data_IF_891637999725
#
_entry.id   IF_891637999725
#
_cell.length_a   1.000
_cell.length_b   1.000
_cell.length_c   1.000
_cell.angle_alpha   90.00
_cell.angle_beta   90.00
_cell.angle_gamma   90.00
#
_symmetry.space_group_name_H-M   'P 1'
#
loop_
_entity.id
_entity.type
_entity.pdbx_description
1 polymer ?
#
# COMPACT_ATOMS: atom_id res chain seq x y z
N UNK A 1 -0.08 8.29 23.51
CA UNK A 1 0.39 7.06 23.10
C UNK A 1 2.09 6.68 23.47
N UNK A 2 2.28 5.69 24.50
CA UNK A 2 3.63 5.84 25.32
C UNK A 2 4.54 5.90 24.34
N UNK A 3 5.58 6.87 23.76
CA UNK A 3 6.38 6.78 22.62
C UNK A 3 7.63 5.69 23.06
N UNK A 4 7.99 5.13 24.11
CA UNK A 4 9.22 4.27 24.87
C UNK A 4 9.03 2.52 24.12
N UNK A 5 8.21 2.16 23.96
CA UNK A 5 7.67 0.69 23.46
C UNK A 5 7.89 0.59 22.37
N UNK A 6 8.47 1.80 21.96
CA UNK A 6 8.61 1.50 20.27
C UNK A 6 9.88 1.85 20.05
N UNK A 7 11.02 1.82 20.71
CA UNK A 7 12.73 1.66 20.55
C UNK A 7 13.15 0.59 20.22
N UNK A 8 12.48 -0.74 20.49
CA UNK A 8 13.60 -1.85 20.64
C UNK A 8 13.47 -2.56 19.23
N UNK A 9 14.75 -2.61 18.93
CA UNK A 9 15.21 -2.86 17.38
C UNK A 9 14.31 -4.68 17.38
N UNK A 10 14.42 -4.57 16.10
CA UNK A 10 13.91 -6.44 15.61
C UNK A 10 15.40 -7.12 16.46
N UNK A 11 14.64 -8.70 16.42
CA UNK A 11 15.64 -9.28 16.77
C UNK A 11 16.75 -9.45 15.21
N UNK A 12 18.17 -9.33 15.62
CA UNK A 12 19.15 -9.58 14.58
C UNK A 12 19.12 -10.92 13.72
N UNK A 13 18.27 -11.88 14.16
CA UNK A 13 17.97 -13.15 13.43
C UNK A 13 17.09 -13.10 12.31
N UNK A 14 16.97 -11.51 11.60
CA UNK A 14 16.01 -11.80 10.60
C UNK A 14 16.54 -10.72 9.36
N UNK A 15 17.98 -10.55 9.57
CA UNK A 15 18.89 -9.99 8.36
C UNK A 15 19.54 -10.88 7.97
N UNK A 16 19.19 -11.37 6.84
CA UNK A 16 19.97 -12.29 5.81
C UNK A 16 21.17 -10.99 4.91
N UNK A 17 22.07 -10.11 5.30
CA UNK A 17 23.43 -10.42 4.65
C UNK A 17 23.80 -8.62 4.79
N UNK A 18 25.26 -8.50 4.56
CA UNK A 18 26.20 -7.15 4.48
C UNK A 18 25.76 -6.67 5.40
N UNK A 19 26.67 -6.57 6.86
CA UNK A 19 26.40 -5.69 7.28
C UNK A 19 28.28 -5.06 7.20
N UNK A 20 28.93 -5.34 6.15
CA UNK A 20 30.32 -5.43 6.22
C UNK A 20 30.87 -4.75 4.74
N UNK A 21 30.34 -4.37 3.53
CA UNK A 21 30.57 -4.03 2.30
C UNK A 21 30.75 -2.96 2.82
N UNK A 22 32.67 -2.06 2.48
CA UNK A 22 32.81 -0.03 2.31
C UNK A 22 31.82 0.05 1.39
N UNK A 23 31.02 -0.33 0.21
CA UNK A 23 30.16 0.35 -0.49
C UNK A 23 28.68 1.05 -0.13
N UNK A 24 29.02 2.42 -0.20
CA UNK A 24 28.13 3.46 0.06
C UNK A 24 26.38 3.46 -0.41
N UNK A 25 26.55 2.66 -1.59
CA UNK A 25 25.34 2.11 -1.69
C UNK A 25 24.29 1.23 -1.45
N UNK A 26 25.14 0.06 -0.89
CA UNK A 26 24.78 -0.99 0.09
C UNK A 26 24.07 -0.17 1.93
N UNK A 27 24.92 0.63 1.95
CA UNK A 27 24.76 1.00 3.49
C UNK A 27 23.12 2.04 3.40
N UNK A 28 23.22 3.02 2.01
CA UNK A 28 21.58 3.40 1.71
C UNK A 28 20.92 2.42 1.62
N UNK A 29 21.04 1.14 0.76
CA UNK A 29 19.72 0.51 0.75
C UNK A 29 19.02 -0.06 1.42
N UNK A 30 20.31 -0.83 2.87
CA UNK A 30 19.82 -0.93 4.17
C UNK A 30 19.10 -0.33 4.57
N UNK A 31 19.60 1.15 4.91
CA UNK A 31 18.65 2.13 5.66
C UNK A 31 17.51 2.04 5.24
N UNK A 32 17.55 2.32 3.97
CA UNK A 32 15.96 2.55 2.99
C UNK A 32 15.01 1.45 4.14
N UNK A 33 15.65 0.02 3.51
CA UNK A 33 15.08 -1.19 4.12
C UNK A 33 14.71 -1.03 5.53
N UNK A 34 15.15 -0.58 6.69
CA UNK A 34 15.04 -0.09 7.94
C UNK A 34 13.88 0.81 8.24
N UNK A 35 13.86 1.80 7.08
CA UNK A 35 12.93 2.69 7.53
C UNK A 35 11.59 2.35 7.24
N UNK A 36 11.08 1.63 6.16
CA UNK A 36 10.13 0.92 5.10
C UNK A 36 9.85 0.03 6.32
N UNK A 37 10.36 -1.00 7.03
CA UNK A 37 10.05 -1.84 7.93
C UNK A 37 9.68 -0.96 9.28
N UNK A 38 10.44 0.11 10.07
CA UNK A 38 9.63 0.93 10.67
C UNK A 38 8.60 1.80 10.58
N UNK A 39 8.38 2.01 9.31
CA UNK A 39 7.27 2.75 8.21
C UNK A 39 5.97 1.49 8.76
N UNK A 40 6.31 0.15 8.48
CA UNK A 40 5.30 -0.86 8.15
C UNK A 40 4.90 -1.25 9.95
N UNK A 41 5.87 -1.18 10.93
CA UNK A 41 5.26 -1.53 12.29
C UNK A 41 4.69 -0.97 12.97
N UNK A 42 4.79 0.27 12.15
CA UNK A 42 3.73 1.56 12.74
C UNK A 42 2.17 1.34 12.45
N UNK A 43 2.37 0.51 10.93
CA UNK A 43 0.91 0.38 10.73
C UNK A 43 0.23 -0.79 10.80
N UNK A 44 0.74 -1.48 10.92
CA UNK A 44 0.78 -3.32 11.01
C UNK A 44 -0.29 -3.13 12.26
N UNK A 45 0.83 -2.40 13.72
CA UNK A 45 0.91 -3.11 14.55
C UNK A 45 1.31 -3.91 15.70
N UNK A 46 1.63 -4.21 17.23
CA UNK A 46 2.91 -5.27 17.53
C UNK A 46 2.48 -6.62 17.06
N UNK A 47 1.20 -6.84 17.29
CA UNK A 47 0.87 -8.35 17.12
C UNK A 47 0.72 -8.93 15.90
N UNK A 48 1.24 -8.25 14.85
CA UNK A 48 1.48 -9.04 13.39
C UNK A 48 2.78 -8.42 12.70
N UNK A 49 3.86 -7.75 13.79
CA UNK A 49 4.92 -7.83 13.57
C UNK A 49 6.12 -8.82 13.01
N UNK A 50 5.84 -10.09 13.44
CA UNK A 50 5.93 -11.30 13.47
C UNK A 50 5.72 -11.80 12.12
N UNK A 51 4.68 -11.42 11.39
CA UNK A 51 4.14 -11.31 10.35
C UNK A 51 4.71 -11.15 8.76
N UNK A 52 5.05 -10.15 9.18
CA UNK A 52 5.95 -9.33 8.32
C UNK A 52 7.09 -9.61 7.61
N UNK A 53 7.53 -9.99 6.30
CA UNK A 53 7.93 -10.38 5.73
C UNK A 53 9.66 -10.17 5.92
N UNK A 54 9.93 -10.36 6.04
CA UNK A 54 12.21 -10.25 6.16
C UNK A 54 12.59 -9.81 4.63
N UNK A 55 13.03 -8.99 4.40
CA UNK A 55 14.13 -8.55 3.79
C UNK A 55 15.02 -9.34 3.20
N UNK A 56 15.75 -8.88 1.90
CA UNK A 56 16.82 -9.66 1.27
C UNK A 56 17.33 -8.79 -0.01
N UNK A 57 18.51 -8.50 0.58
CA UNK A 57 18.98 -7.40 -0.31
C UNK A 57 20.23 -7.60 -1.52
N UNK A 58 19.88 -7.90 -2.40
CA UNK A 58 20.20 -8.47 -3.79
C UNK A 58 21.62 -7.77 -3.86
N UNK A 59 22.71 -7.16 -4.04
CA UNK A 59 23.45 -6.37 -4.36
C UNK A 59 24.47 -6.96 -5.48
N UNK A 60 23.89 -6.54 -6.72
CA UNK A 60 24.97 -6.68 -7.57
C UNK A 60 24.26 -8.17 -8.26
N UNK A 61 23.68 -9.27 -7.79
CA UNK A 61 23.42 -10.15 -8.37
C UNK A 61 23.68 -11.71 -8.25
N UNK A 62 24.81 -11.13 -7.64
CA UNK A 62 25.68 -12.34 -7.03
C UNK A 62 24.92 -13.38 -6.02
N UNK A 63 23.73 -13.52 -5.21
CA UNK A 63 23.60 -14.48 -4.30
C UNK A 63 21.82 -14.69 -4.87
N UNK A 64 21.97 -15.70 -5.12
CA UNK A 64 20.43 -16.44 -5.23
C UNK A 64 20.20 -16.88 -3.85
N UNK A 65 18.72 -15.87 -3.56
CA UNK A 65 18.20 -16.19 -2.10
C UNK A 65 18.48 -17.96 -1.86
N UNK A 66 18.60 -18.08 -1.00
CA UNK A 66 18.37 -19.96 -0.30
C UNK A 66 16.86 -19.95 0.25
N UNK A 67 15.91 -18.64 0.28
CA UNK A 67 14.90 -18.58 0.84
C UNK A 67 13.83 -17.88 0.38
N UNK A 68 12.60 -19.13 -0.26
CA UNK A 68 11.43 -18.07 -1.59
C UNK A 68 10.38 -16.98 -0.39
N UNK A 69 10.88 -16.62 0.64
CA UNK A 69 9.96 -16.01 1.91
C UNK A 69 10.31 -14.58 1.98
N UNK A 70 11.48 -14.16 1.33
CA UNK A 70 12.29 -12.93 1.44
C UNK A 70 11.93 -11.90 0.35
N UNK A 71 11.28 -10.64 0.40
CA UNK A 71 11.63 -9.69 -0.39
C UNK A 71 13.11 -8.80 -1.08
N UNK A 72 12.87 -9.12 -2.27
CA UNK A 72 13.98 -8.41 -3.08
C UNK A 72 14.38 -7.25 -3.57
N UNK A 73 15.52 -7.12 -2.75
CA UNK A 73 15.65 -5.47 -3.11
C UNK A 73 16.79 -5.24 -4.26
N UNK A 74 16.65 -4.57 -5.53
CA UNK A 74 17.38 -4.15 -6.69
C UNK A 74 17.79 -2.99 -6.61
N UNK A 75 18.76 -2.46 -7.27
CA UNK A 75 19.45 -1.22 -7.38
C UNK A 75 18.99 0.33 -7.96
N UNK A 76 17.68 -0.45 -8.32
CA UNK A 76 16.74 0.50 -9.02
C UNK A 76 16.31 1.60 -8.06
N UNK A 77 15.94 0.79 -7.18
CA UNK A 77 15.53 1.14 -5.59
C UNK A 77 15.49 2.09 -5.45
N UNK A 78 17.02 2.04 -5.14
CA UNK A 78 18.09 3.64 -4.27
C UNK A 78 17.60 4.63 -5.12
N UNK A 79 16.82 4.75 -6.21
CA UNK A 79 16.64 6.42 -6.80
C UNK A 79 15.08 6.75 -6.40
N UNK A 80 14.24 5.84 -5.58
CA UNK A 80 12.67 5.20 -6.06
C UNK A 80 12.11 4.41 -4.94
N UNK A 81 12.66 5.20 -3.51
CA UNK A 81 12.17 4.34 -1.98
C UNK A 81 10.83 3.91 -2.09
N UNK A 82 9.89 4.84 -2.20
CA UNK A 82 9.04 4.71 -2.61
C UNK A 82 8.07 3.38 -3.42
N UNK A 83 8.57 3.22 -4.57
CA UNK A 83 8.49 1.98 -5.43
C UNK A 83 8.75 0.65 -4.89
N UNK A 84 10.09 0.63 -3.79
CA UNK A 84 10.00 -0.40 -3.20
C UNK A 84 9.21 -0.60 -2.11
N UNK A 85 9.02 0.38 -1.28
CA UNK A 85 7.64 0.29 -0.23
C UNK A 85 6.46 0.01 -1.07
N UNK A 86 6.11 0.62 -2.52
CA UNK A 86 4.73 0.11 -2.87
C UNK A 86 5.36 -1.52 -2.92
N UNK A 87 6.24 -2.24 -3.58
CA UNK A 87 6.30 -3.64 -3.66
C UNK A 87 6.47 -4.83 -2.85
N UNK A 88 7.15 -4.07 -1.45
CA UNK A 88 6.89 -4.25 -0.16
C UNK A 88 5.32 -5.13 0.70
N UNK A 89 4.97 -3.65 0.08
CA UNK A 89 3.25 -3.59 0.70
C UNK A 89 2.58 -4.90 -0.09
N UNK A 90 2.62 -5.32 -1.43
CA UNK A 90 2.12 -6.88 -2.14
C UNK A 90 2.87 -8.15 -0.79
N UNK A 91 4.18 -7.70 -1.08
CA UNK A 91 4.18 -9.16 0.38
C UNK A 91 3.72 -8.94 1.32
N UNK A 92 3.36 -7.72 2.16
CA UNK A 92 3.19 -7.72 3.77
C UNK A 92 1.53 -8.24 3.41
N UNK A 93 0.81 -7.77 2.29
CA UNK A 93 -0.30 -7.86 2.15
C UNK A 93 -0.94 -9.39 2.01
N UNK A 94 0.06 -9.98 0.96
CA UNK A 94 0.20 -11.47 1.27
C UNK A 94 -0.15 -12.55 2.63
N UNK A 95 0.75 -11.49 3.23
CA UNK A 95 1.29 -12.40 4.32
C UNK A 95 -0.03 -12.51 5.70
N UNK A 96 -0.15 -11.28 5.43
CA UNK A 96 -1.25 -10.37 6.79
C UNK A 96 -2.63 -11.18 6.62
N UNK A 97 -3.11 -11.91 5.69
CA UNK A 97 -4.15 -12.09 4.66
C UNK A 97 -4.67 -13.59 4.48
N UNK A 98 -5.20 -14.47 5.12
CA UNK A 98 -5.75 -15.77 4.99
C UNK A 98 -5.79 -16.33 3.36
N UNK A 99 -6.70 -15.38 2.88
CA UNK A 99 -7.05 -15.45 1.77
C UNK A 99 -6.31 -13.94 0.42
N UNK A 100 -5.18 -14.78 -0.60
CA UNK A 100 -5.18 -13.00 -0.86
C UNK A 100 -6.10 -12.54 -1.52
N UNK A 101 -6.00 -11.07 -1.61
CA UNK A 101 -6.15 -10.16 -2.55
C UNK A 101 -5.88 -10.52 -4.22
N UNK A 102 -5.07 -11.17 -4.20
CA UNK A 102 -4.96 -11.35 -6.11
C UNK A 102 -3.97 -10.21 -6.51
N UNK A 103 -4.03 -10.19 -7.91
CA UNK A 103 -3.25 -9.35 -9.03
C UNK A 103 -4.16 -9.72 -10.26
N UNK A 104 -5.63 -9.82 -9.94
CA UNK A 104 -6.45 -9.54 -10.65
C UNK A 104 -7.54 -8.89 -10.90
N UNK A 105 -8.21 -8.11 -11.61
CA UNK A 105 -9.55 -7.60 -11.49
C UNK A 105 -9.57 -6.66 -10.43
N UNK A 106 -11.04 -6.20 -9.96
CA UNK A 106 -10.92 -5.47 -8.61
C UNK A 106 -10.12 -6.12 -7.37
N UNK A 107 -10.11 -6.91 -6.82
CA UNK A 107 -9.39 -7.51 -5.88
C UNK A 107 -7.43 -7.07 -6.21
N UNK A 108 -7.19 -7.57 -7.63
CA UNK A 108 -6.28 -6.57 -7.80
C UNK A 108 -5.47 -5.37 -8.24
N UNK A 109 -7.11 -4.61 -8.38
CA UNK A 109 -6.51 -3.01 -8.21
C UNK A 109 -6.68 -2.59 -6.93
N UNK A 110 -7.69 -3.36 -5.83
CA UNK A 110 -7.73 -2.55 -4.31
C UNK A 110 -5.86 -3.07 -3.95
N UNK A 111 -5.47 -4.30 -4.23
CA UNK A 111 -4.38 -4.44 -3.75
C UNK A 111 -3.01 -3.67 -4.52
N UNK A 112 -2.65 -2.92 -5.97
CA UNK A 112 -2.23 -2.12 -6.53
C UNK A 112 -2.60 -0.56 -5.72
N UNK A 113 -3.71 -0.41 -5.68
CA UNK A 113 -4.46 0.83 -4.92
C UNK A 113 -3.56 0.92 -3.62
N UNK A 114 -3.55 0.02 -2.59
CA UNK A 114 -2.91 0.00 -1.60
C UNK A 114 -1.41 0.45 -1.20
N UNK A 115 -0.54 -0.25 -2.03
CA UNK A 115 0.80 -0.21 -2.08
C UNK A 115 1.28 1.48 -2.91
N UNK A 116 -0.11 2.18 -4.27
CA UNK A 116 0.59 3.39 -4.45
C UNK A 116 0.29 4.22 -3.33
N UNK A 117 -0.57 3.99 -2.48
CA UNK A 117 -1.07 4.63 -1.54
C UNK A 117 -0.24 4.47 -0.24
N UNK A 118 0.55 3.44 0.23
CA UNK A 118 1.55 3.48 1.29
C UNK A 118 2.81 3.95 0.84
N UNK A 119 3.38 3.51 -1.36
CA UNK A 119 4.39 4.13 -0.88
C UNK A 119 4.14 5.93 -1.09
N UNK A 120 3.57 5.97 -1.58
CA UNK A 120 3.43 7.64 -1.44
C UNK A 120 3.34 8.33 0.09
N UNK A 121 2.41 7.83 0.76
CA UNK A 121 2.45 8.06 2.37
C UNK A 121 3.97 7.99 2.86
N UNK A 122 4.65 7.09 2.71
CA UNK A 122 5.99 6.68 3.28
C UNK A 122 6.71 7.87 2.29
N UNK A 123 6.71 7.81 1.26
CA UNK A 123 7.54 9.41 0.31
C UNK A 123 7.36 11.10 1.14
N UNK A 124 6.30 10.90 1.17
CA UNK A 124 5.97 12.35 2.25
C UNK A 124 6.24 12.58 3.57
N UNK A 125 6.42 11.06 4.03
CA UNK A 125 7.15 11.49 5.50
C UNK A 125 8.44 11.30 5.69
N UNK A 126 8.86 10.60 4.79
CA UNK A 126 10.73 10.81 4.58
C UNK A 126 11.36 11.48 3.66
N UNK A 127 10.30 12.89 3.51
CA UNK A 127 11.35 13.91 3.03
C UNK A 127 10.46 15.34 2.79
N UNK A 128 10.06 16.31 3.99
CA UNK A 128 9.45 17.62 3.32
C UNK A 128 9.53 18.07 1.78
N UNK A 129 10.65 17.39 0.57
CA UNK A 129 10.91 18.29 -0.46
C UNK A 129 9.92 17.20 -1.59
N UNK A 130 9.34 16.36 -0.84
CA UNK A 130 8.36 15.40 -1.73
C UNK A 130 6.88 15.69 -1.10
N UNK A 131 6.47 16.24 -1.17
CA UNK A 131 4.85 16.38 -0.76
C UNK A 131 3.41 16.56 -1.73
N UNK A 132 3.77 15.65 -3.03
CA UNK A 132 3.36 15.42 -4.06
C UNK A 132 2.87 14.12 -3.73
N UNK A 133 1.76 14.08 -4.78
CA UNK A 133 0.41 13.18 -4.66
C UNK A 133 0.90 11.96 -5.59
N UNK A 134 2.02 11.53 -6.59
CA UNK A 134 2.56 11.23 -7.67
C UNK A 134 3.44 9.70 -7.32
N UNK A 135 3.02 8.61 -7.79
CA UNK A 135 3.66 7.63 -8.08
C UNK A 135 4.59 7.62 -8.86
N UNK A 136 6.21 7.93 -8.48
CA UNK A 136 7.18 8.23 -9.25
C UNK A 136 7.17 6.95 -10.48
N UNK A 137 7.59 7.38 -11.57
CA UNK A 137 8.39 5.89 -12.52
C UNK A 137 7.10 5.75 -13.17
N UNK A 138 5.92 5.99 -12.67
CA UNK A 138 4.58 5.56 -13.50
C UNK A 138 3.61 7.31 -13.95
N UNK A 139 2.90 7.16 -14.82
CA UNK A 139 1.96 8.08 -14.98
C UNK A 139 0.61 8.11 -13.65
N UNK A 140 0.88 7.42 -12.81
CA UNK A 140 -0.15 7.54 -11.88
C UNK A 140 0.15 8.12 -10.56
N UNK A 141 -1.14 8.78 -10.38
CA UNK A 141 -1.29 10.33 -9.35
C UNK A 141 -2.59 10.33 -8.48
N UNK A 142 -2.08 9.79 -6.77
CA UNK A 142 -3.35 10.09 -6.12
C UNK A 142 -4.53 11.41 -6.00
N UNK A 143 -3.84 12.05 -6.48
CA UNK A 143 -4.34 14.11 -6.87
C UNK A 143 -5.43 13.78 -8.06
N UNK A 144 -5.02 12.90 -9.13
CA UNK A 144 -5.91 13.08 -10.17
C UNK A 144 -7.05 12.81 -10.08
N UNK A 145 -7.90 13.39 -10.79
CA UNK A 145 -9.27 13.28 -10.75
C UNK A 145 -9.74 12.15 -11.68
N UNK A 146 -10.59 10.80 -10.66
CA UNK A 146 -10.68 9.33 -11.61
C UNK A 146 -12.26 9.01 -10.44
N UNK A 147 -13.24 8.83 -11.25
CA UNK A 147 -14.86 8.55 -10.65
C UNK A 147 -14.74 7.14 -11.09
N UNK A 148 -15.62 6.67 -10.79
CA UNK A 148 -16.11 5.05 -11.43
C UNK A 148 -16.80 5.46 -12.95
N UNK A 149 -17.15 6.52 -13.77
CA UNK A 149 -17.25 6.41 -15.11
C UNK A 149 -15.57 6.29 -15.93
N UNK A 150 -14.66 6.29 -15.18
CA UNK A 150 -13.37 6.08 -15.64
C UNK A 150 -13.12 4.58 -15.53
N UNK A 151 -13.62 4.36 -14.90
CA UNK A 151 -13.48 2.44 -14.62
C UNK A 151 -13.77 1.71 -15.89
N UNK A 152 -12.50 1.14 -16.39
CA UNK A 152 -12.94 -0.46 -16.73
C UNK A 152 -13.16 -1.02 -16.80
N UNK A 153 -14.59 -1.24 -16.71
CA UNK A 153 -15.12 -2.48 -16.73
C UNK A 153 -15.15 -4.07 -16.75
N UNK A 154 -14.24 -4.09 -17.80
CA UNK A 154 -13.69 -5.49 -18.37
C UNK A 154 -12.82 -6.17 -17.38
N UNK A 155 -12.89 -6.78 -16.29
CA UNK A 155 -11.93 -7.30 -15.24
C UNK A 155 -11.33 -8.48 -15.38
N UNK A 156 -11.69 -8.73 -16.98
CA UNK A 156 -10.99 -10.09 -16.78
C UNK A 156 -9.78 -10.38 -17.38
N UNK A 157 -8.67 -10.48 -17.03
CA UNK A 157 -7.27 -10.93 -17.38
C UNK A 157 -7.44 -11.77 -18.80
N UNK A 158 -6.93 -10.64 -20.04
CA UNK A 158 -6.23 -11.26 -21.21
C UNK A 158 -5.40 -10.79 -21.42
N UNK A 159 -4.28 -12.01 -22.40
CA UNK A 159 -3.15 -12.50 -22.70
C UNK A 159 -3.51 -12.46 -24.39
N UNK A 160 -2.38 -11.80 -24.70
CA UNK A 160 -2.63 -11.70 -26.32
C UNK A 160 -1.02 -12.70 -26.49
N UNK A 161 -0.87 -13.64 -27.03
CA UNK A 161 0.56 -14.73 -27.39
C UNK A 161 1.01 -14.25 -28.50
N UNK A 162 0.44 -13.41 -29.03
CA UNK A 162 1.39 -12.87 -30.24
C UNK A 162 2.51 -11.52 -29.64
N UNK A 163 1.75 -11.16 -28.85
CA UNK A 163 2.68 -9.32 -28.11
C UNK A 163 2.79 -9.50 -26.82
N UNK A 164 2.65 -11.12 -26.48
CA UNK A 164 3.09 -11.29 -25.03
C UNK A 164 2.86 -10.29 -24.07
N UNK A 165 1.52 -9.53 -24.56
CA UNK A 165 0.85 -8.31 -24.18
C UNK A 165 -0.20 -8.69 -23.45
N UNK A 166 -0.70 -8.20 -21.82
CA UNK A 166 -2.25 -8.89 -21.41
C UNK A 166 -3.05 -7.52 -21.34
N UNK A 167 -3.91 -7.54 -20.99
CA UNK A 167 -4.57 -6.16 -20.62
C UNK A 167 -4.50 -5.52 -18.72
N UNK A 168 -3.50 -6.25 -18.65
CA UNK A 168 -2.89 -5.54 -17.03
C UNK A 168 -3.99 -6.32 -16.30
N UNK A 169 -4.02 -7.54 -16.25
CA UNK A 169 -4.80 -8.42 -15.36
C UNK A 169 -6.21 -7.98 -15.27
N UNK A 170 -6.80 -7.73 -16.13
CA UNK A 170 -8.62 -7.25 -15.83
C UNK A 170 -8.02 -5.21 -15.00
N UNK A 171 -7.13 -4.52 -16.24
CA UNK A 171 -7.16 -3.45 -16.18
C UNK A 171 -6.21 -2.87 -14.31
N UNK A 172 -5.44 -3.43 -13.10
CA UNK A 172 -5.47 -3.39 -12.23
C UNK A 172 -4.90 -2.06 -11.77
N UNK A 173 -4.18 -2.05 -12.89
CA UNK A 173 -3.39 -0.28 -12.74
C UNK A 173 -3.72 0.89 -12.76
N UNK A 174 -4.53 0.68 -13.88
CA UNK A 174 -5.22 1.82 -14.52
C UNK A 174 -6.39 1.58 -13.50
N UNK A 175 -7.29 0.77 -12.86
CA UNK A 175 -8.54 1.21 -12.07
C UNK A 175 -8.09 1.11 -10.21
N UNK A 176 -7.04 0.58 -10.22
CA UNK A 176 -6.47 0.61 -9.08
C UNK A 176 -6.86 2.74 -8.47
N UNK A 177 -6.77 3.59 -9.52
CA UNK A 177 -6.48 5.37 -9.39
C UNK A 177 -7.86 5.51 -8.63
N UNK A 178 -8.97 4.88 -9.09
CA UNK A 178 -10.08 4.95 -8.30
C UNK A 178 -10.13 5.19 -6.77
N UNK A 179 -9.48 4.49 -6.23
CA UNK A 179 -9.63 3.64 -4.60
C UNK A 179 -8.23 4.92 -4.32
N UNK A 180 -7.57 4.76 -5.13
CA UNK A 180 -6.16 5.94 -4.82
C UNK A 180 -6.53 7.05 -4.74
N UNK A 181 -7.30 7.88 -5.98
CA UNK A 181 -8.52 9.18 -5.51
C UNK A 181 -9.01 9.14 -4.14
N UNK A 182 -9.74 7.97 -4.15
CA UNK A 182 -10.72 8.55 -2.73
C UNK A 182 -9.87 8.76 -1.65
N UNK A 183 -8.78 8.00 -1.88
CA UNK A 183 -7.87 8.00 -0.55
C UNK A 183 -7.57 9.30 -0.26
N UNK A 184 -6.65 10.32 -1.38
CA UNK A 184 -6.59 11.72 -1.71
C UNK A 184 -7.34 12.18 -1.05
N UNK A 185 -8.98 12.29 -1.43
CA UNK A 185 -10.11 13.21 -1.18
C UNK A 185 -10.19 13.04 0.34
N UNK A 186 -10.47 12.03 0.73
CA UNK A 186 -10.57 11.21 2.78
C UNK A 186 -9.06 12.01 3.16
N UNK A 187 -8.15 12.32 2.69
CA UNK A 187 -7.59 12.95 3.49
C UNK A 187 -7.55 14.71 3.16
N UNK A 188 -7.91 15.43 2.19
CA UNK A 188 -8.43 16.20 1.90
C UNK A 188 -9.17 16.90 2.89
N UNK A 189 -10.43 16.04 2.79
CA UNK A 189 -11.63 16.20 3.62
C UNK A 189 -11.49 16.38 5.52
N UNK A 190 -10.03 15.63 5.21
CA UNK A 190 -10.05 15.35 7.00
C UNK A 190 -8.23 15.99 7.39
N UNK A 191 -7.93 17.28 6.42
CA UNK A 191 -6.85 18.02 6.60
C UNK A 191 -6.51 18.57 8.20
N UNK A 192 -7.36 19.35 8.37
CA UNK A 192 -7.77 20.17 9.08
C UNK A 192 -7.89 19.64 10.92
N UNK A 193 -7.95 17.95 10.89
CA UNK A 193 -7.61 17.33 11.97
C UNK A 193 -6.26 16.99 12.04
N UNK A 194 -5.57 16.68 13.25
CA UNK A 194 -4.14 16.56 13.90
C UNK A 194 -4.10 15.01 13.02
N UNK A 195 -2.55 14.71 12.69
CA UNK A 195 -2.98 13.26 12.46
C UNK A 195 -3.92 12.44 11.64
N UNK A 196 -4.52 13.51 10.66
CA UNK A 196 -5.76 12.90 9.85
C UNK A 196 -5.17 11.71 8.68
N UNK A 197 -4.10 11.91 8.18
CA UNK A 197 -3.34 11.55 7.22
C UNK A 197 -2.89 9.68 7.42
N UNK A 198 -2.29 9.55 8.50
CA UNK A 198 -1.78 8.41 9.37
C UNK A 198 -3.19 7.45 9.86
N UNK A 199 -4.25 8.42 10.39
CA UNK A 199 -5.36 7.17 10.68
C UNK A 199 -5.87 7.30 9.51
N UNK A 200 -6.26 7.85 8.64
CA UNK A 200 -6.84 7.34 7.05
C UNK A 200 -5.85 6.07 6.32
N UNK A 201 -4.62 6.02 6.67
CA UNK A 201 -3.90 5.79 6.11
C UNK A 201 -4.37 4.19 6.38
N UNK A 202 -4.45 3.91 7.86
CA UNK A 202 -4.69 3.12 8.63
C UNK A 202 -5.86 2.22 8.29
N UNK A 203 -7.03 2.88 8.14
CA UNK A 203 -7.78 3.06 8.08
C UNK A 203 -8.12 2.02 6.89
N UNK A 204 -7.24 2.27 5.63
CA UNK A 204 -7.55 1.66 4.12
C UNK A 204 -6.73 0.66 3.92
N UNK A 205 -5.53 0.83 4.51
CA UNK A 205 -4.79 -0.40 5.20
C UNK A 205 -5.88 -1.79 5.95
N UNK A 206 -6.24 -1.49 6.59
CA UNK A 206 -7.16 -2.81 7.67
C UNK A 206 -8.11 -2.59 6.81
N UNK A 207 -9.13 -1.88 5.89
CA UNK A 207 -10.15 -2.44 5.34
C UNK A 207 -9.52 -3.36 3.80
N UNK A 208 -8.55 -3.38 3.34
CA UNK A 208 -8.13 -3.99 2.52
C UNK A 208 -7.63 -5.46 3.53
N UNK A 209 -6.65 -5.22 4.43
CA UNK A 209 -6.79 -6.55 5.18
C UNK A 209 -7.57 -7.28 5.92
N UNK A 210 -8.53 -6.40 6.12
CA UNK A 210 -9.94 -7.56 6.54
C UNK A 210 -10.77 -7.40 5.38
N UNK A 211 -10.50 -6.88 4.43
CA UNK A 211 -11.56 -7.56 3.72
C UNK A 211 -12.03 -9.11 3.04
N UNK A 212 -13.70 -9.46 3.67
CA UNK A 212 -13.83 -10.67 3.38
C UNK A 212 -14.28 -10.94 1.92
N UNK A 213 -13.22 -11.79 1.03
CA UNK A 213 -13.43 -12.24 -0.45
C UNK A 213 -14.61 -13.25 0.06
N UNK A 214 -15.57 -13.04 -0.17
CA UNK A 214 -16.80 -14.49 -0.52
C UNK A 214 -18.27 -14.07 -1.80
N UNK A 215 -17.92 -14.82 -2.84
CA UNK A 215 -18.98 -15.19 -3.67
C UNK A 215 -18.69 -13.60 -4.35
N UNK A 216 -19.38 -13.77 -5.51
CA UNK A 216 -19.39 -12.77 -6.87
C UNK A 216 -20.21 -11.51 -5.84
N UNK A 217 -19.42 -10.79 -5.98
CA UNK A 217 -19.48 -8.94 -5.45
C UNK A 217 -18.82 -8.11 -6.03
N UNK A 218 -19.57 -6.79 -5.86
CA UNK A 218 -18.72 -5.60 -6.40
C UNK A 218 -17.69 -5.33 -4.99
N UNK A 219 -16.33 -5.81 -4.86
CA UNK A 219 -15.13 -5.70 -4.25
C UNK A 219 -14.43 -3.92 -4.08
N UNK A 220 -15.09 -2.89 -5.22
CA UNK A 220 -14.83 -1.75 -5.11
C UNK A 220 -15.87 -1.21 -3.44
N UNK A 221 -17.04 -1.68 -4.23
CA UNK A 221 -18.36 -1.06 -3.03
C UNK A 221 -18.21 -1.72 -1.36
N UNK A 222 -17.39 -2.73 -1.71
CA UNK A 222 -17.35 -3.45 -0.41
C UNK A 222 -16.20 -3.37 0.47
N UNK A 223 -15.05 -2.78 -0.25
CA UNK A 223 -14.28 -2.20 0.21
C UNK A 223 -14.30 -0.86 0.86
N UNK A 224 -14.98 0.31 0.00
CA UNK A 224 -15.60 1.39 0.15
C UNK A 224 -16.45 1.39 1.50
N UNK A 225 -17.39 0.46 1.45
CA UNK A 225 -18.15 0.52 2.72
C UNK A 225 -17.22 -0.31 4.03
N UNK A 226 -16.10 -1.27 4.09
CA UNK A 226 -15.25 -1.31 4.94
C UNK A 226 -14.21 -0.34 5.72
N UNK A 227 -14.11 0.52 4.71
CA UNK A 227 -13.03 1.93 5.38
C UNK A 227 -14.63 2.92 5.92
N UNK A 228 -15.23 3.15 5.53
CA UNK A 228 -16.46 3.91 6.53
C UNK A 228 -16.76 3.10 7.82
N UNK A 229 -16.89 1.95 8.02
CA UNK A 229 -17.32 0.68 8.79
C UNK A 229 -16.18 0.87 10.05
N UNK A 230 -14.89 0.80 9.18
CA UNK A 230 -13.66 0.85 10.36
C UNK A 230 -13.67 2.44 10.82
N UNK A 231 -13.87 3.49 9.96
CA UNK A 231 -13.68 4.88 10.73
C UNK A 231 -14.75 5.20 11.67
N UNK A 232 -15.98 4.49 11.47
CA UNK A 232 -16.81 4.37 13.07
C UNK A 232 -16.65 4.18 14.19
N UNK A 233 -15.58 3.18 14.02
CA UNK A 233 -14.96 2.57 15.01
C UNK A 233 -14.16 3.48 16.05
N UNK A 234 -13.51 4.66 15.34
CA UNK A 234 -12.45 5.97 16.32
C UNK A 234 -13.32 6.55 17.14
N UNK A 235 -12.02 7.05 18.20
CA UNK A 235 -12.62 7.99 19.23
C UNK A 235 -13.11 9.33 18.95
N UNK A 236 -13.16 10.03 17.29
CA UNK A 236 -14.09 10.61 16.47
C UNK A 236 -14.79 9.88 15.56
N UNK A 237 -14.86 8.82 15.20
CA UNK A 237 -15.91 8.24 14.59
C UNK A 237 -16.78 9.22 14.27
N UNK A 238 -17.96 9.67 14.49
CA UNK A 238 -19.27 10.57 13.98
C UNK A 238 -18.50 11.32 12.64
N UNK A 239 -17.71 12.02 13.15
CA UNK A 239 -16.45 12.96 11.73
C UNK A 239 -15.99 12.34 11.10
N UNK A 240 -15.02 11.18 10.92
CA UNK A 240 -13.98 10.77 10.56
C UNK A 240 -14.92 9.61 9.31
N UNK A 241 -16.19 8.74 9.51
CA UNK A 241 -16.81 8.33 8.96
C UNK A 241 -17.99 8.91 7.84
N UNK A 242 -18.24 10.17 8.14
CA UNK A 242 -18.63 11.44 7.04
C UNK A 242 -18.25 11.50 5.92
N UNK A 243 -16.52 12.29 6.54
CA UNK A 243 -16.14 12.56 5.82
C UNK A 243 -14.98 11.37 4.59
N UNK A 244 -15.02 10.22 5.29
CA UNK A 244 -14.52 9.43 4.52
C UNK A 244 -15.98 8.83 3.30
N UNK A 245 -17.28 8.78 3.91
CA UNK A 245 -18.41 8.78 2.71
C UNK A 245 -18.29 9.84 2.09
N UNK A 246 -18.09 11.25 2.36
CA UNK A 246 -18.68 11.92 1.31
C UNK A 246 -16.94 11.93 0.10
N UNK A 247 -15.87 11.20 0.47
CA UNK A 247 -15.02 11.23 -0.37
C UNK A 247 -15.24 9.65 -1.16
N UNK A 248 -16.27 9.17 -1.06
CA UNK A 248 -16.34 7.58 -1.98
C UNK A 248 -17.35 8.05 -2.49
N UNK A 249 -18.34 9.09 -2.31
CA UNK A 249 -19.59 9.88 -2.85
C UNK A 249 -19.32 10.75 -4.05
N UNK A 250 -18.04 11.40 -3.55
CA UNK A 250 -17.37 12.27 -4.85
C UNK A 250 -16.83 11.46 -5.59
N UNK A 251 -16.59 10.12 -5.56
CA UNK A 251 -16.36 8.65 -7.06
C UNK A 251 -17.13 8.08 -7.35
N UNK A 252 -18.43 8.56 -6.79
CA UNK A 252 -19.92 7.33 -7.33
C UNK A 252 -19.74 6.17 -6.70
N UNK A 253 -19.90 6.60 -5.52
CA UNK A 253 -19.92 5.21 -4.77
C UNK A 253 -21.59 6.13 -3.77
N UNK A 254 -22.63 6.03 -4.07
CA UNK A 254 -23.77 6.72 -2.95
C UNK A 254 -24.61 5.91 -2.63
N UNK A 255 -24.60 4.65 -2.58
CA UNK A 255 -25.79 3.50 -1.40
C UNK A 255 -25.10 2.87 -0.57
N UNK A 256 -24.79 3.61 0.21
CA UNK A 256 -24.23 3.02 1.52
C UNK A 256 -25.17 3.37 2.87
N UNK A 257 -26.24 3.14 2.23
CA UNK A 257 -27.41 2.75 3.06
C UNK A 257 -27.43 1.40 4.34
#
# INVERSE_FOLDING_TARGET
>A
MDSEKYKQPLPLDRYHMLQNSGNPSANQLQQTVNDIQDFFCQLVGAEDRGKMPSFFINLEGKIDSPQPECFKFHNQYVQYPEAACHEFTHAVMKNLREAPLGNKGQLGAINEAIADIIGVMYKQKSSDQYNDWKVNGTHRNLSQSFTKTNVNCDFTPKYDPKTEKGNDNGHVHYNSQLLSHAFYLACKNCEKFNSSKTKILSIWFNAARYLKIKGEKDYFFEFARKTIKLASQDTDARKFSRLIRESWEQVGFDDFS
#
